data_IF_328325092891
#
_entry.id   IF_328325092891
#
_cell.length_a   1.000
_cell.length_b   1.000
_cell.length_c   1.000
_cell.angle_alpha   90.00
_cell.angle_beta   90.00
_cell.angle_gamma   90.00
#
_symmetry.space_group_name_H-M   'P 1'
#
loop_
_entity.id
_entity.type
_entity.pdbx_description
1 polymer ?
#
# COMPACT_ATOMS: atom_id res chain seq x y z
N UNK A 1 -12.45 34.27 -1.48
CA UNK A 1 -12.22 33.07 -0.84
C UNK A 1 -13.29 31.99 -0.77
N UNK A 2 -12.76 30.33 -1.65
CA UNK A 2 -13.83 29.65 -1.52
C UNK A 2 -13.80 29.44 -0.12
N UNK A 3 -15.03 28.27 -0.23
CA UNK A 3 -15.36 27.90 1.03
C UNK A 3 -14.88 27.04 2.04
N UNK A 4 -13.47 26.75 1.38
CA UNK A 4 -12.91 25.97 2.25
C UNK A 4 -11.55 26.00 2.47
N UNK A 5 -11.10 27.32 2.50
CA UNK A 5 -9.70 28.35 3.08
C UNK A 5 -9.98 28.76 4.57
N UNK A 6 -9.79 28.10 5.87
CA UNK A 6 -10.45 28.75 7.09
C UNK A 6 -9.70 29.27 7.57
N UNK A 7 -8.47 30.01 7.14
CA UNK A 7 -7.54 31.74 7.35
C UNK A 7 -7.33 32.45 6.30
N UNK A 8 -7.67 33.50 5.75
CA UNK A 8 -6.83 34.46 5.10
C UNK A 8 -5.45 34.63 5.21
N UNK A 9 -4.32 33.71 4.16
CA UNK A 9 -3.57 33.94 4.21
C UNK A 9 -2.18 34.74 4.44
N UNK A 10 -1.37 34.78 4.84
CA UNK A 10 -0.71 36.35 5.19
C UNK A 10 0.46 36.41 3.89
N UNK A 11 0.05 37.55 2.96
CA UNK A 11 0.32 38.01 2.05
C UNK A 11 2.43 38.76 2.20
N UNK A 12 3.13 38.18 2.08
CA UNK A 12 4.37 39.57 2.20
C UNK A 12 4.82 39.86 0.53
N UNK A 13 4.79 40.57 0.38
CA UNK A 13 5.48 41.45 -0.94
C UNK A 13 6.83 41.69 -1.08
N UNK A 14 7.86 41.62 0.27
CA UNK A 14 8.91 41.86 0.21
C UNK A 14 9.94 40.41 -0.31
N UNK A 15 9.32 39.27 -0.16
CA UNK A 15 10.28 38.37 0.25
C UNK A 15 9.20 37.32 -0.94
N UNK A 16 9.43 36.30 -1.71
CA UNK A 16 9.25 35.06 -2.11
C UNK A 16 8.56 34.29 -1.39
N UNK A 17 9.10 34.19 -0.51
CA UNK A 17 9.10 32.76 0.84
C UNK A 17 7.97 33.49 1.29
N UNK A 18 7.28 32.14 2.42
CA UNK A 18 6.66 32.57 3.39
C UNK A 18 5.11 32.87 3.73
N UNK A 19 4.50 32.34 2.35
CA UNK A 19 2.77 32.60 1.94
C UNK A 19 2.10 31.55 2.42
N UNK A 20 2.10 31.24 4.36
CA UNK A 20 1.12 30.11 3.99
C UNK A 20 0.02 30.76 4.18
N UNK A 21 -0.64 29.56 4.02
CA UNK A 21 -2.52 29.49 4.26
C UNK A 21 -2.22 27.93 4.85
N UNK A 22 -3.62 27.91 5.31
CA UNK A 22 -3.89 26.78 6.22
C UNK A 22 -5.67 26.28 5.07
N UNK A 23 -5.26 25.11 4.59
CA UNK A 23 -6.62 24.41 4.19
C UNK A 23 -6.91 23.11 4.74
N UNK A 24 -7.77 22.91 5.19
CA UNK A 24 -8.37 21.59 5.50
C UNK A 24 -7.21 21.22 6.85
N UNK A 25 -7.03 21.68 7.96
CA UNK A 25 -5.94 21.49 8.47
C UNK A 25 -4.34 20.80 8.08
N UNK A 26 -4.13 21.35 7.37
CA UNK A 26 -2.57 21.57 6.29
C UNK A 26 -2.43 22.73 6.25
N UNK A 27 -1.18 22.85 6.47
CA UNK A 27 -0.38 24.37 6.28
C UNK A 27 0.37 24.16 4.45
N UNK A 28 -0.40 25.19 4.09
CA UNK A 28 0.87 25.11 2.82
C UNK A 28 1.16 26.27 2.37
N UNK A 29 2.32 26.47 1.84
CA UNK A 29 3.14 27.57 1.18
C UNK A 29 2.87 27.97 -0.11
N UNK A 30 2.34 28.93 -0.44
CA UNK A 30 2.00 29.55 -1.84
C UNK A 30 3.60 30.70 -1.79
N UNK A 31 4.76 30.29 -2.94
CA UNK A 31 5.22 31.13 -3.95
C UNK A 31 5.00 32.27 -4.28
N UNK A 32 4.33 33.92 -4.08
CA UNK A 32 4.48 34.52 -5.55
C UNK A 32 5.02 35.07 -5.72
N UNK A 33 5.53 35.38 -7.20
CA UNK A 33 6.39 35.95 -8.11
C UNK A 33 6.08 37.09 -9.08
N UNK A 34 6.40 38.46 -8.02
CA UNK A 34 5.82 40.12 -8.76
C UNK A 34 7.23 40.21 -9.26
N UNK A 35 6.85 41.12 -10.15
CA UNK A 35 7.57 41.46 -11.05
C UNK A 35 8.81 42.72 -10.66
N UNK A 36 9.95 43.48 -10.53
CA UNK A 36 9.79 44.75 -9.61
C UNK A 36 9.08 45.26 -9.76
N UNK A 37 8.37 46.25 -10.75
CA UNK A 37 7.82 47.10 -11.02
C UNK A 37 6.43 47.05 -9.67
N UNK A 38 6.38 45.69 -10.13
CA UNK A 38 4.80 45.25 -8.83
C UNK A 38 4.89 45.22 -7.78
N UNK A 39 6.71 45.10 -6.78
CA UNK A 39 7.39 45.38 -5.72
C UNK A 39 7.18 46.65 -5.18
N UNK A 40 7.27 47.50 -5.74
CA UNK A 40 7.83 48.87 -5.21
C UNK A 40 6.52 48.93 -4.01
N UNK A 41 5.43 48.55 -3.91
CA UNK A 41 4.67 49.27 -2.67
C UNK A 41 3.56 48.34 -2.76
N UNK A 42 3.06 47.88 -1.26
CA UNK A 42 1.98 47.75 -0.93
C UNK A 42 1.45 47.42 -1.72
N UNK A 43 0.49 48.76 -1.81
CA UNK A 43 -0.42 48.87 -2.96
C UNK A 43 -0.38 48.56 -4.60
N UNK A 44 0.25 48.42 -4.88
CA UNK A 44 1.06 48.11 -6.02
C UNK A 44 1.31 46.82 -6.50
N UNK A 45 1.87 45.83 -5.30
CA UNK A 45 1.48 44.73 -5.24
C UNK A 45 0.22 44.20 -4.59
N UNK A 46 -0.59 44.69 -4.02
CA UNK A 46 -2.22 43.97 -3.80
C UNK A 46 -2.46 44.43 -5.31
N UNK A 47 -2.48 45.39 -6.18
CA UNK A 47 -3.57 45.51 -6.88
C UNK A 47 -3.06 44.39 -8.14
N UNK A 48 -1.41 44.16 -8.16
CA UNK A 48 -1.48 43.04 -9.16
C UNK A 48 -1.88 41.36 -8.67
N UNK A 49 -2.33 41.69 -7.65
CA UNK A 49 -3.08 40.15 -7.22
C UNK A 49 -4.60 40.27 -7.54
N UNK A 50 -5.10 41.23 -7.29
CA UNK A 50 -6.46 41.33 -7.32
C UNK A 50 -6.98 41.05 -8.13
N UNK A 51 -8.35 40.06 -8.18
CA UNK A 51 -9.10 39.53 -8.75
C UNK A 51 -8.07 38.30 -9.40
N UNK A 52 -7.09 38.06 -8.98
CA UNK A 52 -6.66 36.41 -9.49
C UNK A 52 -7.13 35.40 -8.51
N UNK A 53 -7.75 34.38 -9.48
CA UNK A 53 -7.90 33.21 -8.74
C UNK A 53 -6.71 32.34 -8.16
N UNK A 54 -6.55 31.30 -7.41
CA UNK A 54 -5.95 30.23 -7.18
C UNK A 54 -6.12 28.74 -7.35
N UNK A 55 -5.78 28.10 -7.98
CA UNK A 55 -6.85 26.70 -8.22
C UNK A 55 -5.48 25.44 -7.25
N UNK A 56 -5.71 25.07 -6.12
CA UNK A 56 -5.07 24.18 -6.11
C UNK A 56 -5.34 23.13 -6.57
N UNK A 57 -4.54 21.82 -7.35
CA UNK A 57 -5.04 20.96 -7.74
C UNK A 57 -3.60 20.18 -7.77
N UNK A 58 -3.98 18.53 -7.07
CA UNK A 58 -3.23 17.18 -7.02
C UNK A 58 -2.70 17.18 -8.21
N UNK A 59 -0.68 16.60 -8.47
CA UNK A 59 -0.46 16.45 -9.56
C UNK A 59 -1.24 15.27 -10.24
N UNK A 60 -2.07 15.41 -11.28
CA UNK A 60 -2.68 14.09 -11.87
C UNK A 60 -2.41 12.70 -11.78
N UNK A 61 -2.79 11.62 -12.05
CA UNK A 61 -1.76 10.23 -11.91
C UNK A 61 -1.66 10.24 -13.28
N UNK A 62 -0.32 9.11 -12.72
CA UNK A 62 0.12 8.65 -14.23
C UNK A 62 -0.21 7.54 -15.12
N UNK A 63 -0.44 7.50 -16.21
CA UNK A 63 -1.20 6.85 -17.03
C UNK A 63 -0.14 6.28 -18.07
N UNK A 64 0.33 4.97 -18.20
CA UNK A 64 0.56 4.12 -19.14
C UNK A 64 -0.09 3.45 -20.07
N UNK A 65 0.88 3.32 -21.27
CA UNK A 65 -0.24 2.49 -22.48
C UNK A 65 0.61 1.74 -22.90
N UNK A 66 0.27 0.50 -23.44
CA UNK A 66 1.07 -0.60 -24.39
C UNK A 66 0.26 -1.12 -25.30
N UNK A 67 0.69 -0.86 -26.54
CA UNK A 67 -0.15 -1.91 -27.86
C UNK A 67 -0.67 -3.26 -27.52
N UNK A 68 -1.86 -4.15 -27.94
CA UNK A 68 -1.45 -5.43 -27.73
C UNK A 68 -1.12 -5.84 -28.97
N UNK A 69 -0.19 -6.91 -28.93
CA UNK A 69 0.58 -7.65 -30.30
C UNK A 69 -0.79 -8.21 -31.06
N UNK A 70 -1.85 -8.37 -30.53
CA UNK A 70 -3.34 -8.72 -32.05
C UNK A 70 -3.77 -7.90 -32.45
N UNK A 71 -3.32 -6.66 -32.34
CA UNK A 71 -3.68 -5.10 -33.18
C UNK A 71 -2.98 -5.44 -34.79
N UNK A 72 -3.92 -4.85 -35.52
CA UNK A 72 -4.07 -5.25 -36.97
C UNK A 72 -3.55 -3.81 -37.43
N UNK A 73 -3.69 -2.93 -36.94
CA UNK A 73 -3.61 -1.86 -37.35
C UNK A 73 -2.18 -1.15 -36.58
N UNK A 74 -1.27 -0.49 -37.78
CA UNK A 74 0.11 -0.09 -37.16
C UNK A 74 -0.32 1.41 -36.39
N UNK A 75 -1.31 1.79 -35.96
CA UNK A 75 -1.44 2.62 -35.20
C UNK A 75 -1.36 2.41 -33.63
N UNK A 76 -0.51 3.71 -32.73
CA UNK A 76 0.49 3.83 -31.47
C UNK A 76 -0.12 4.37 -30.95
N UNK A 77 -0.16 4.79 -29.17
CA UNK A 77 -0.97 5.80 -28.42
C UNK A 77 0.65 6.44 -28.13
N UNK A 78 0.66 7.57 -28.95
CA UNK A 78 1.80 8.59 -28.67
C UNK A 78 2.10 9.34 -27.03
N UNK A 79 1.21 8.94 -26.50
CA UNK A 79 0.78 10.46 -25.38
C UNK A 79 -0.83 9.36 -24.53
N UNK A 80 -0.69 9.95 -23.00
CA UNK A 80 -1.50 9.10 -22.38
C UNK A 80 -1.37 10.23 -21.07
N UNK A 81 -2.48 10.75 -20.82
CA UNK A 81 -2.67 11.82 -19.94
C UNK A 81 -3.89 12.25 -18.85
N UNK A 82 -3.62 12.25 -17.86
CA UNK A 82 -5.25 12.37 -17.48
C UNK A 82 -5.39 13.96 -17.74
N UNK A 83 -6.48 13.91 -18.04
CA UNK A 83 -6.86 15.55 -18.63
C UNK A 83 -6.81 16.43 -17.44
N UNK A 84 -6.51 17.78 -17.66
CA UNK A 84 -6.34 19.33 -16.58
C UNK A 84 -7.70 19.31 -15.79
N UNK A 85 -8.70 19.32 -16.99
CA UNK A 85 -9.92 20.14 -16.22
C UNK A 85 -10.57 19.53 -15.46
N UNK A 86 -11.40 20.08 -14.84
CA UNK A 86 -12.66 19.38 -13.12
C UNK A 86 -13.04 18.28 -13.35
N UNK A 87 -13.97 18.05 -15.09
CA UNK A 87 -14.77 17.37 -15.13
C UNK A 87 -13.80 15.82 -15.49
N UNK A 88 -12.58 15.83 -16.34
CA UNK A 88 -11.72 14.79 -15.84
C UNK A 88 -11.58 14.39 -14.91
N UNK A 89 -11.12 15.17 -14.04
CA UNK A 89 -10.39 14.72 -13.05
C UNK A 89 -11.55 14.06 -11.94
N UNK A 90 -12.38 14.53 -12.08
CA UNK A 90 -13.89 13.65 -11.66
C UNK A 90 -14.42 12.48 -12.43
N UNK A 91 -14.32 12.68 -13.43
CA UNK A 91 -14.37 10.86 -14.38
C UNK A 91 -13.28 10.61 -14.27
N UNK A 92 -12.12 10.44 -14.12
CA UNK A 92 -10.95 9.64 -13.65
C UNK A 92 -10.83 9.27 -12.34
N UNK A 93 -10.83 9.91 -11.43
CA UNK A 93 -11.44 9.29 -10.02
C UNK A 93 -12.66 8.35 -9.45
N UNK A 94 -13.47 8.72 -10.22
CA UNK A 94 -14.64 7.99 -10.00
C UNK A 94 -15.15 6.69 -10.93
N UNK A 95 -14.37 6.93 -12.32
CA UNK A 95 -14.88 6.01 -13.42
C UNK A 95 -14.34 5.31 -13.91
N UNK A 96 -12.80 5.89 -13.66
CA UNK A 96 -10.99 4.88 -14.41
C UNK A 96 -11.26 3.54 -13.59
N UNK A 97 -10.70 2.38 -13.74
CA UNK A 97 -10.21 1.19 -13.43
C UNK A 97 -9.01 1.52 -12.76
N UNK A 98 -9.40 1.09 -11.68
CA UNK A 98 -7.97 1.18 -10.60
C UNK A 98 -6.55 0.24 -11.23
N UNK A 99 -7.35 -1.14 -11.49
CA UNK A 99 -6.88 -2.42 -11.85
C UNK A 99 -6.19 -2.61 -12.66
N UNK A 100 -6.48 -1.48 -13.87
CA UNK A 100 -6.03 -1.35 -15.41
C UNK A 100 -7.32 -1.45 -16.19
N UNK A 101 -7.03 -1.18 -17.60
CA UNK A 101 -8.18 -0.81 -18.28
C UNK A 101 -7.24 -0.99 -19.44
N UNK A 102 -8.69 -1.40 -20.68
CA UNK A 102 -8.36 -1.90 -21.72
C UNK A 102 -8.99 -0.71 -22.67
N UNK A 103 -8.54 0.04 -23.86
CA UNK A 103 -8.78 0.61 -24.41
C UNK A 103 -9.14 -0.23 -25.72
N UNK A 104 -10.18 -0.37 -26.62
CA UNK A 104 -10.73 -1.11 -27.12
C UNK A 104 -11.41 -0.29 -28.62
N UNK A 105 -10.73 -0.39 -29.90
CA UNK A 105 -11.09 0.31 -30.70
C UNK A 105 -12.54 -0.29 -31.71
N UNK A 106 -13.95 0.02 -31.64
CA UNK A 106 -14.75 -0.40 -32.62
C UNK A 106 -14.79 0.03 -33.98
N UNK A 107 -14.54 1.33 -34.42
CA UNK A 107 -13.87 1.44 -35.46
C UNK A 107 -13.22 2.12 -35.65
N UNK A 108 -12.13 3.15 -36.78
CA UNK A 108 -11.33 3.99 -36.87
C UNK A 108 -10.99 5.13 -36.03
N UNK A 109 -12.74 5.56 -35.41
CA UNK A 109 -12.90 6.32 -34.77
C UNK A 109 -13.34 6.54 -33.72
N UNK A 110 -14.17 5.33 -33.64
CA UNK A 110 -14.79 4.87 -31.74
C UNK A 110 -13.87 3.84 -31.07
N UNK A 111 -14.20 4.13 -29.99
CA UNK A 111 -14.14 3.20 -28.93
C UNK A 111 -14.67 3.20 -27.76
N UNK A 112 -14.45 1.84 -26.93
CA UNK A 112 -14.41 1.48 -25.91
C UNK A 112 -13.36 1.38 -24.49
N UNK A 113 -13.70 1.82 -23.60
CA UNK A 113 -12.56 1.65 -22.66
C UNK A 113 -13.45 0.64 -21.45
N UNK A 114 -12.49 -0.82 -21.03
CA UNK A 114 -12.97 -1.73 -20.44
C UNK A 114 -11.83 -1.96 -19.46
N UNK A 115 -12.58 -2.45 -18.42
CA UNK A 115 -12.01 -2.42 -16.58
C UNK A 115 -11.10 -3.88 -17.12
N UNK A 116 -9.55 -4.17 -16.69
CA UNK A 116 -8.88 -5.66 -16.89
C UNK A 116 -9.16 -6.59 -15.73
N UNK A 117 -9.41 -7.72 -15.87
CA UNK A 117 -9.07 -8.26 -17.15
C UNK A 117 -10.59 -8.00 -17.76
N UNK A 118 -10.63 -8.04 -19.48
CA UNK A 118 -11.27 -8.09 -20.29
C UNK A 118 -12.16 -9.68 -20.02
N UNK A 119 -13.67 -9.84 -19.97
CA UNK A 119 -14.28 -11.30 -20.19
C UNK A 119 -15.45 -10.99 -21.19
N UNK A 120 -16.11 -12.07 -21.60
CA UNK A 120 -17.42 -11.82 -22.68
C UNK A 120 -18.40 -11.17 -22.16
N UNK A 121 -18.53 -10.76 -20.84
CA UNK A 121 -19.53 -10.37 -19.77
C UNK A 121 -19.25 -8.73 -19.68
N UNK A 122 -17.70 -8.47 -19.91
CA UNK A 122 -17.45 -7.24 -19.76
C UNK A 122 -18.31 -5.95 -20.16
N UNK A 123 -18.65 -4.73 -19.29
CA UNK A 123 -19.50 -3.92 -20.10
C UNK A 123 -18.31 -2.89 -20.16
N UNK A 124 -18.70 -2.10 -21.33
CA UNK A 124 -17.67 -0.65 -21.14
C UNK A 124 -17.78 0.43 -20.08
N UNK A 125 -16.81 0.51 -19.68
CA UNK A 125 -16.89 1.69 -18.30
C UNK A 125 -17.06 3.15 -18.72
N UNK A 126 -16.18 3.53 -20.44
CA UNK A 126 -16.16 4.53 -21.24
C UNK A 126 -16.55 3.99 -22.20
N UNK A 127 -17.46 5.13 -23.16
CA UNK A 127 -17.54 5.14 -24.72
C UNK A 127 -17.54 6.45 -25.11
N UNK A 128 -16.46 6.48 -26.11
CA UNK A 128 -16.71 7.57 -26.97
C UNK A 128 -16.35 7.73 -28.53
N UNK A 129 -16.30 8.74 -29.36
CA UNK A 129 -15.41 8.79 -30.44
C UNK A 129 -14.32 9.83 -30.53
N UNK A 130 -13.22 9.61 -31.37
CA UNK A 130 -12.07 10.45 -30.72
C UNK A 130 -12.12 11.79 -31.83
N UNK A 131 -11.98 12.77 -31.15
CA UNK A 131 -12.01 13.74 -31.69
C UNK A 131 -10.03 14.02 -32.66
N UNK A 132 -10.68 14.21 -33.57
CA UNK A 132 -9.48 14.25 -34.58
C UNK A 132 -7.94 13.26 -33.88
N UNK A 133 -7.11 13.47 -33.38
CA UNK A 133 -6.28 11.85 -32.61
C UNK A 133 -6.11 11.63 -31.41
N UNK A 134 -7.22 12.34 -30.65
CA UNK A 134 -7.79 12.20 -29.19
C UNK A 134 -8.59 11.40 -28.88
N UNK A 135 -8.26 10.70 -28.30
CA UNK A 135 -9.90 9.31 -27.66
C UNK A 135 -9.77 10.00 -25.81
N UNK A 136 -10.50 10.31 -25.43
CA UNK A 136 -10.59 10.81 -23.98
C UNK A 136 -11.78 9.64 -23.45
N UNK A 137 -11.36 9.03 -22.67
CA UNK A 137 -11.95 7.83 -21.78
C UNK A 137 -11.80 8.02 -20.44
N UNK A 138 -12.97 8.13 -19.54
CA UNK A 138 -13.58 8.05 -18.17
C UNK A 138 -12.35 9.64 -17.73
N UNK A 139 -12.07 10.61 -18.70
CA UNK A 139 -11.18 11.46 -17.96
C UNK A 139 -9.53 11.41 -18.66
N UNK A 140 -9.23 10.37 -19.39
CA UNK A 140 -7.52 9.83 -19.73
C UNK A 140 -7.95 10.44 -21.31
N UNK A 141 -6.95 11.44 -21.35
CA UNK A 141 -6.72 11.63 -22.63
C UNK A 141 -5.70 10.91 -23.22
N UNK A 142 -6.03 10.24 -24.42
CA UNK A 142 -4.85 8.96 -25.28
C UNK A 142 -5.04 9.95 -26.72
N UNK A 143 -3.80 10.25 -27.13
CA UNK A 143 -3.33 10.43 -28.18
C UNK A 143 -2.92 9.41 -29.12
N UNK A 144 -3.42 9.43 -29.89
CA UNK A 144 -3.37 8.07 -31.08
C UNK A 144 -2.21 8.50 -32.49
N UNK A 145 -1.29 8.18 -32.65
CA UNK A 145 -0.75 8.73 -34.40
C UNK A 145 -0.84 6.97 -35.08
N UNK A 146 -1.42 7.52 -36.25
CA UNK A 146 -1.88 6.71 -37.53
C UNK A 146 -3.17 6.09 -37.18
N UNK A 147 -4.27 5.57 -37.54
CA UNK A 147 -5.27 5.25 -37.87
C UNK A 147 -5.69 4.21 -37.58
N UNK A 148 -6.61 3.30 -35.88
CA UNK A 148 -7.00 2.05 -35.64
C UNK A 148 -8.18 1.42 -36.67
N UNK A 149 -7.64 0.56 -35.90
CA UNK A 149 -8.85 -0.59 -37.03
C UNK A 149 -9.78 -1.72 -36.25
N UNK A 150 -11.11 -1.73 -35.99
CA UNK A 150 -11.57 -2.47 -34.99
C UNK A 150 -11.01 -3.38 -34.89
N UNK A 151 -11.33 -3.60 -33.37
CA UNK A 151 -10.81 -4.59 -32.71
C UNK A 151 -9.61 -4.26 -31.96
N UNK A 152 -8.81 -3.41 -32.34
CA UNK A 152 -7.25 -3.14 -31.96
C UNK A 152 -7.90 -2.76 -30.50
N UNK A 153 -6.94 -3.19 -29.51
CA UNK A 153 -6.59 -3.27 -27.82
C UNK A 153 -5.07 -2.44 -27.95
N UNK A 154 -5.37 -1.11 -26.50
CA UNK A 154 -4.47 -0.63 -26.09
C UNK A 154 -4.48 -1.34 -24.45
N UNK A 155 -3.62 -1.70 -23.73
CA UNK A 155 -3.70 -2.11 -22.36
C UNK A 155 -3.37 -0.57 -21.86
N UNK A 156 -4.00 -0.60 -20.60
CA UNK A 156 -3.51 1.10 -20.02
C UNK A 156 -3.83 0.80 -18.79
N UNK A 157 -2.50 0.89 -17.58
CA UNK A 157 -2.04 0.85 -16.62
C UNK A 157 -2.01 2.12 -15.99
N UNK A 158 -2.81 2.29 -14.97
CA UNK A 158 -2.34 3.66 -13.89
C UNK A 158 -2.08 3.57 -12.82
N UNK A 159 -0.58 4.72 -12.83
CA UNK A 159 -0.01 4.84 -11.55
C UNK A 159 -0.75 5.81 -10.56
N UNK A 160 -1.30 5.02 -9.60
CA UNK A 160 -1.93 6.36 -8.81
C UNK A 160 -0.85 7.08 -7.55
N UNK A 161 -0.54 8.10 -7.63
CA UNK A 161 0.38 8.93 -6.35
C UNK A 161 0.01 8.85 -4.81
N UNK A 162 -1.32 8.45 -4.66
CA UNK A 162 -1.74 8.11 -3.53
C UNK A 162 -0.99 7.26 -2.55
N UNK A 163 0.16 6.59 -3.60
CA UNK A 163 0.77 4.90 -2.71
C UNK A 163 2.32 5.71 -3.65
N UNK A 164 3.05 6.67 -3.71
CA UNK A 164 4.03 6.56 -4.01
C UNK A 164 5.18 5.85 -3.62
N UNK A 165 5.97 5.39 -4.47
CA UNK A 165 7.21 4.35 -4.03
C UNK A 165 8.33 5.22 -3.90
N UNK A 166 8.80 5.07 -2.72
CA UNK A 166 10.43 5.56 -2.75
C UNK A 166 11.00 5.90 -3.75
N UNK A 167 11.50 4.93 -4.35
CA UNK A 167 12.22 4.95 -5.44
C UNK A 167 11.81 6.24 -6.51
N UNK A 168 10.53 6.11 -6.66
CA UNK A 168 9.83 7.19 -7.76
C UNK A 168 9.76 8.60 -7.27
N UNK A 169 9.95 8.21 -5.91
CA UNK A 169 10.61 9.76 -5.19
C UNK A 169 11.63 10.34 -5.55
N UNK A 170 12.45 9.79 -5.17
CA UNK A 170 14.20 9.75 -4.91
C UNK A 170 14.39 9.99 -7.14
N UNK A 171 13.41 9.37 -7.74
CA UNK A 171 13.81 9.45 -9.24
C UNK A 171 13.26 11.17 -9.82
N UNK A 172 12.07 11.16 -9.09
CA UNK A 172 11.52 12.37 -9.36
C UNK A 172 12.49 13.65 -8.90
N UNK A 173 12.83 13.65 -7.62
CA UNK A 173 13.72 14.08 -6.62
C UNK A 173 15.35 14.26 -7.56
N UNK A 174 15.81 13.71 -8.05
CA UNK A 174 17.04 13.52 -9.03
C UNK A 174 16.34 14.04 -10.32
N UNK A 175 14.92 14.52 -10.80
CA UNK A 175 15.06 14.80 -12.00
C UNK A 175 14.90 16.27 -11.90
N UNK A 176 14.20 16.41 -10.94
CA UNK A 176 14.02 17.95 -10.37
C UNK A 176 15.55 18.45 -10.51
N UNK A 177 16.50 18.18 -9.66
CA UNK A 177 18.08 18.31 -9.63
C UNK A 177 18.46 18.74 -11.18
N UNK A 178 18.11 17.41 -11.67
CA UNK A 178 18.87 17.42 -13.28
C UNK A 178 18.32 18.65 -14.00
N UNK A 179 17.19 19.30 -13.82
CA UNK A 179 16.26 20.36 -14.98
C UNK A 179 16.98 21.39 -14.44
N UNK A 180 18.37 21.94 -15.74
CA UNK A 180 18.51 23.65 -15.64
C UNK A 180 17.34 24.00 -15.49
N UNK A 181 17.56 25.41 -14.63
CA UNK A 181 17.09 26.29 -13.61
C UNK A 181 17.36 27.96 -14.34
N UNK A 182 18.54 27.84 -14.85
CA UNK A 182 19.23 29.51 -15.17
C UNK A 182 18.42 30.28 -15.70
N UNK A 183 18.29 31.44 -14.65
CA UNK A 183 17.43 32.71 -15.41
C UNK A 183 15.74 32.25 -15.57
N UNK A 184 15.53 31.18 -14.98
CA UNK A 184 14.04 30.87 -15.10
C UNK A 184 13.19 30.65 -13.95
N UNK A 185 12.66 31.78 -13.21
CA UNK A 185 11.85 31.67 -12.18
C UNK A 185 11.00 31.00 -11.84
N UNK A 186 10.29 30.34 -13.04
CA UNK A 186 9.12 29.32 -12.94
C UNK A 186 9.79 28.06 -12.70
N UNK A 187 11.03 28.03 -13.25
CA UNK A 187 11.89 26.53 -13.25
C UNK A 187 11.83 26.01 -11.96
N UNK A 188 12.93 27.66 -11.58
CA UNK A 188 13.53 27.62 -9.95
C UNK A 188 12.26 27.09 -8.79
N UNK A 189 10.94 27.49 -9.19
CA UNK A 189 9.75 27.29 -8.05
C UNK A 189 9.50 26.09 -7.92
N UNK A 190 9.20 25.37 -9.04
CA UNK A 190 9.11 23.97 -9.99
C UNK A 190 9.77 22.97 -8.86
N UNK A 191 10.85 23.09 -9.23
CA UNK A 191 12.50 22.92 -8.90
C UNK A 191 12.15 22.76 -6.80
N UNK A 192 12.12 23.43 -5.97
CA UNK A 192 11.39 23.90 -4.75
C UNK A 192 10.79 22.99 -4.90
N UNK A 193 9.44 23.25 -5.10
CA UNK A 193 8.17 22.01 -4.89
C UNK A 193 8.28 20.97 -5.07
N UNK A 194 9.32 20.63 -6.07
CA UNK A 194 9.60 18.93 -5.80
C UNK A 194 10.17 18.46 -5.23
N UNK A 195 10.88 19.43 -4.48
CA UNK A 195 12.10 18.58 -3.42
C UNK A 195 11.33 18.78 -2.05
N UNK A 196 10.51 20.15 -1.93
CA UNK A 196 9.74 19.43 -0.53
C UNK A 196 8.62 18.22 -0.78
N UNK A 197 8.09 18.12 -2.09
CA UNK A 197 7.02 17.15 -2.39
C UNK A 197 7.91 15.71 -2.09
N UNK A 198 8.94 15.70 -2.51
CA UNK A 198 10.06 14.67 -2.39
C UNK A 198 10.37 14.19 -1.15
N UNK A 199 10.74 15.36 0.36
CA UNK A 199 10.99 15.09 1.53
C UNK A 199 9.77 15.22 2.23
N UNK A 200 8.81 15.26 2.27
CA UNK A 200 7.30 15.07 2.65
C UNK A 200 7.06 13.31 2.51
N UNK A 201 7.26 12.86 1.06
CA UNK A 201 7.16 11.78 0.89
C UNK A 201 7.61 10.79 1.45
N UNK A 202 9.30 11.13 1.51
CA UNK A 202 10.38 10.30 2.54
C UNK A 202 10.38 10.45 3.86
N UNK A 203 9.58 11.52 4.36
CA UNK A 203 9.62 11.30 5.88
C UNK A 203 8.15 10.38 5.93
N UNK A 204 7.31 10.28 5.11
CA UNK A 204 5.98 9.41 5.25
C UNK A 204 6.45 7.84 5.14
N UNK A 205 7.59 7.71 4.13
CA UNK A 205 7.96 6.59 4.17
C UNK A 205 9.11 5.77 5.08
N UNK A 206 9.74 7.20 6.21
CA UNK A 206 9.90 6.75 7.34
C UNK A 206 9.40 6.08 8.44
N UNK A 207 8.17 7.00 8.58
CA UNK A 207 6.86 6.62 9.17
C UNK A 207 6.89 5.19 9.24
N UNK A 208 6.43 4.60 7.82
CA UNK A 208 5.58 3.45 7.32
C UNK A 208 7.27 2.70 8.14
N UNK A 209 8.17 2.74 7.96
CA UNK A 209 8.61 1.75 7.89
C UNK A 209 9.55 1.40 9.37
N UNK A 210 9.04 2.75 10.36
CA UNK A 210 9.29 2.36 11.78
C UNK A 210 8.17 1.61 12.18
N UNK A 211 6.56 1.92 11.46
CA UNK A 211 5.73 0.92 11.85
C UNK A 211 6.12 -0.48 11.49
N UNK A 212 6.26 -0.67 10.51
CA UNK A 212 6.71 -1.93 10.39
C UNK A 212 7.89 -2.62 11.13
N UNK A 213 9.03 -1.94 11.00
CA UNK A 213 9.30 -2.49 12.43
C UNK A 213 8.86 -2.82 13.93
N UNK A 214 7.92 -1.83 14.28
CA UNK A 214 7.25 -1.81 15.93
C UNK A 214 6.74 -2.77 15.62
N UNK A 215 5.99 -3.12 14.45
CA UNK A 215 4.77 -4.50 14.34
C UNK A 215 5.57 -5.68 13.94
N UNK A 216 7.20 -5.69 13.70
CA UNK A 216 8.02 -6.91 13.75
C UNK A 216 8.38 -6.95 15.09
N UNK A 217 8.93 -5.96 16.05
CA UNK A 217 9.15 -6.11 17.23
C UNK A 217 8.11 -6.89 18.09
N UNK A 218 6.79 -6.24 17.91
CA UNK A 218 5.51 -6.79 19.01
C UNK A 218 5.64 -8.34 18.41
N UNK A 219 5.39 -8.83 17.24
CA UNK A 219 5.16 -10.14 16.68
C UNK A 219 6.59 -11.00 17.68
N UNK A 220 7.82 -10.26 17.46
CA UNK A 220 9.05 -11.14 17.93
C UNK A 220 8.56 -10.78 19.60
N UNK A 221 7.90 -10.27 20.12
CA UNK A 221 7.41 -10.28 21.52
C UNK A 221 6.22 -11.35 21.73
N UNK A 222 5.47 -11.19 20.98
CA UNK A 222 4.50 -12.50 20.60
C UNK A 222 5.20 -14.02 20.76
N UNK A 223 6.13 -13.90 19.47
CA UNK A 223 6.84 -15.22 19.78
C UNK A 223 7.05 -15.61 20.42
N UNK A 224 8.71 -14.90 21.51
CA UNK A 224 8.89 -15.38 22.81
C UNK A 224 8.41 -15.74 23.51
N UNK A 225 6.91 -15.16 23.98
CA UNK A 225 5.91 -15.72 24.75
C UNK A 225 5.02 -16.33 24.91
N UNK A 226 5.13 -17.35 23.83
CA UNK A 226 4.20 -18.13 23.02
C UNK A 226 5.34 -19.32 23.46
N UNK A 227 6.80 -19.22 23.04
CA UNK A 227 7.71 -19.89 23.61
C UNK A 227 7.89 -20.21 24.82
N UNK A 228 7.60 -19.56 26.01
CA UNK A 228 7.90 -19.66 27.38
C UNK A 228 6.56 -20.43 27.46
N UNK A 229 5.28 -20.16 27.17
CA UNK A 229 4.19 -20.88 27.47
C UNK A 229 3.96 -22.28 26.93
N UNK A 230 4.76 -22.54 25.80
CA UNK A 230 5.10 -23.94 25.22
C UNK A 230 6.02 -24.79 26.17
N UNK A 231 7.05 -23.96 26.66
CA UNK A 231 8.17 -24.70 27.89
C UNK A 231 7.38 -24.67 28.79
N UNK A 232 6.50 -23.64 29.66
CA UNK A 232 5.67 -24.55 30.87
C UNK A 232 4.70 -25.48 30.18
N UNK A 233 4.34 -25.48 29.20
CA UNK A 233 3.18 -26.61 29.41
C UNK A 233 4.30 -27.81 28.91
N UNK A 234 5.11 -28.26 28.30
CA UNK A 234 5.92 -29.27 28.29
C UNK A 234 6.72 -29.45 29.64
N UNK A 235 6.73 -28.80 30.63
CA UNK A 235 6.98 -28.84 31.81
C UNK A 235 6.01 -29.44 32.55
N UNK A 236 4.89 -28.81 32.77
CA UNK A 236 4.11 -29.28 33.39
C UNK A 236 2.98 -30.82 32.88
N UNK A 237 3.43 -30.95 31.57
CA UNK A 237 3.48 -32.27 30.64
C UNK A 237 4.27 -33.46 31.72
N UNK A 238 5.31 -32.87 31.51
CA UNK A 238 6.47 -33.75 32.36
C UNK A 238 6.05 -34.22 33.30
N UNK A 239 5.95 -33.34 34.59
CA UNK A 239 5.66 -33.22 35.94
C UNK A 239 3.93 -34.60 35.99
N UNK A 240 3.21 -34.28 35.24
CA UNK A 240 2.16 -35.12 35.40
C UNK A 240 2.28 -36.09 34.56
N UNK A 241 2.59 -36.62 33.95
CA UNK A 241 3.09 -37.92 33.45
C UNK A 241 4.26 -38.88 34.24
N UNK A 242 4.90 -37.86 35.30
CA UNK A 242 5.90 -38.14 35.99
C UNK A 242 4.88 -38.72 37.15
N UNK A 243 3.93 -38.23 37.87
CA UNK A 243 2.65 -38.30 38.84
C UNK A 243 2.05 -39.81 38.44
N UNK A 244 1.39 -39.97 37.00
CA UNK A 244 0.79 -40.75 36.62
C UNK A 244 1.99 -42.12 36.96
N UNK A 245 2.97 -42.04 35.90
CA UNK A 245 4.11 -43.14 35.77
C UNK A 245 4.78 -43.64 37.26
N UNK A 246 5.13 -42.75 38.09
CA UNK A 246 5.56 -43.15 39.84
C UNK A 246 4.96 -43.94 40.43
N UNK A 247 3.40 -42.85 40.78
CA UNK A 247 2.65 -43.44 41.36
C UNK A 247 1.88 -45.54 41.05
N UNK A 248 2.30 -45.54 39.66
CA UNK A 248 1.57 -47.17 39.04
C UNK A 248 2.77 -48.04 39.44
N UNK A 249 4.10 -47.58 38.98
CA UNK A 249 5.50 -48.24 39.47
C UNK A 249 5.07 -48.64 40.80
N UNK A 250 4.99 -47.90 42.10
CA UNK A 250 5.27 -47.92 43.44
C UNK A 250 4.15 -49.42 43.57
N UNK A 251 2.20 -48.88 43.62
CA UNK A 251 1.51 -49.87 43.18
C UNK A 251 2.09 -50.86 42.82
N UNK A 252 2.72 -51.21 41.40
CA UNK A 252 2.72 -52.47 40.60
C UNK A 252 4.03 -53.37 41.49
N UNK A 253 5.12 -52.25 42.69
CA UNK A 253 5.75 -53.12 43.24
C UNK A 253 5.89 -53.45 44.60
N UNK A 254 4.64 -53.06 45.28
CA UNK A 254 4.13 -52.97 46.53
C UNK A 254 3.49 -54.21 45.87
N UNK A 255 2.48 -54.27 44.88
CA UNK A 255 1.57 -55.50 44.97
C UNK A 255 2.52 -56.99 44.03
N UNK A 256 3.04 -56.43 43.67
CA UNK A 256 4.09 -58.04 43.32
C UNK A 256 5.17 -57.84 44.82
N UNK A 257 5.44 -57.24 45.26
CA UNK A 257 5.87 -57.60 46.99
C UNK A 257 5.16 -58.25 47.75
N UNK A 258 3.77 -57.86 47.92
CA UNK A 258 2.26 -58.82 48.82
C UNK A 258 2.68 -59.83 48.31
N UNK A 259 1.85 -59.86 46.42
CA UNK A 259 2.18 -61.63 46.24
C UNK A 259 3.62 -62.48 46.07
N UNK A 260 4.94 -62.18 46.26
CA UNK A 260 5.76 -63.25 46.69
C UNK A 260 5.59 -63.07 47.88
N UNK A 261 5.66 -62.38 49.07
CA UNK A 261 5.63 -62.57 49.99
C UNK A 261 4.50 -63.56 50.88
N UNK A 262 2.79 -63.77 49.89
CA UNK A 262 2.12 -64.63 50.16
C UNK A 262 2.46 -65.85 49.69
N UNK A 263 3.39 -66.11 48.26
CA UNK A 263 3.49 -67.21 47.54
C UNK A 263 4.87 -67.83 48.65
N UNK A 264 5.70 -67.15 49.21
CA UNK A 264 6.71 -67.59 49.88
C UNK A 264 6.15 -68.45 51.23
N UNK A 265 5.12 -67.35 51.81
CA UNK A 265 4.46 -68.10 52.85
C UNK A 265 3.29 -69.27 52.77
N UNK A 266 2.94 -69.03 51.66
CA UNK A 266 2.14 -70.17 51.07
C UNK A 266 2.98 -71.56 51.06
N UNK A 267 4.32 -71.03 50.29
CA UNK A 267 5.29 -72.26 50.26
C UNK A 267 5.85 -72.98 51.34
N UNK A 268 5.92 -72.52 52.49
CA UNK A 268 5.92 -72.52 53.91
C UNK A 268 5.22 -73.03 54.76
N UNK A 269 3.91 -72.71 54.65
CA UNK A 269 3.07 -73.23 54.93
C UNK A 269 2.60 -74.84 54.46
N UNK A 270 2.50 -74.68 53.11
CA UNK A 270 2.72 -76.07 52.26
C UNK A 270 3.77 -77.55 52.72
N UNK A 271 5.37 -76.95 52.91
CA UNK A 271 6.31 -77.96 53.56
C UNK A 271 5.71 -77.68 54.81
N UNK A 272 5.08 -77.23 55.69
CA UNK A 272 5.07 -77.50 57.14
C UNK A 272 3.44 -78.83 57.13
N UNK A 273 2.13 -78.44 56.29
CA UNK A 273 1.90 -79.69 55.74
C UNK A 273 2.02 -80.75 55.40
N UNK A 274 2.92 -81.07 54.83
CA UNK A 274 3.33 -81.87 54.25
C UNK A 274 4.24 -82.81 54.76
N UNK A 275 4.93 -81.73 55.87
CA UNK A 275 5.77 -82.76 56.86
C UNK A 275 4.88 -83.17 58.12
N UNK A 276 3.95 -82.30 58.37
CA UNK A 276 2.40 -83.11 59.03
C UNK A 276 1.58 -84.57 59.12
N UNK A 277 1.71 -84.14 57.60
CA UNK A 277 0.77 -85.46 56.87
C UNK A 277 1.90 -87.01 56.61
N UNK A 278 3.13 -86.95 56.47
CA UNK A 278 4.21 -87.90 56.89
C UNK A 278 4.60 -88.22 57.77
N UNK A 279 3.96 -87.35 58.99
CA UNK A 279 4.11 -88.01 60.42
C UNK A 279 2.71 -88.59 60.66
N UNK A 280 1.80 -88.28 60.28
CA UNK A 280 0.67 -88.85 59.89
C UNK A 280 0.30 -90.68 59.36
N UNK A 281 1.38 -90.67 58.49
CA UNK A 281 1.43 -92.27 57.83
C UNK A 281 2.34 -93.38 58.08
N UNK A 282 2.72 -92.66 59.43
CA UNK A 282 3.25 -94.08 60.81
C UNK A 282 2.60 -94.22 61.58
#
# INVERSE_FOLDING_TARGET
MSSDTSSGGKFSHGSFDAQTFTFRGVEMTLNVNLPAADRVSDATADAALANRSYQLASTPDSVSTSRSAGNTSTATVSSSVVGNTAADRTAFNNTFPTDGAILKFTSPTDYDLYAAPLTSSSKPVSSGTMTGSTANASGVNFNISGTPAAGDQFIVESGTHQTENILNTLTAAIKALSTPTDGNLVASQNMTAALNSALGNMSSAIEQASTARSNGGARQLAATAQGTTNDLLKGNNTTEQGTYVNADIVEATTRLTLQKTMLDASQQVFTMLSKLNLFSQL
#
